data_IF_112091614023
#
_entry.id   IF_112091614023
#
_cell.length_a   1.000
_cell.length_b   1.000
_cell.length_c   1.000
_cell.angle_alpha   90.00
_cell.angle_beta   90.00
_cell.angle_gamma   90.00
#
_symmetry.space_group_name_H-M   'P 1'
#
loop_
_entity.id
_entity.type
_entity.pdbx_description
1 polymer ?
#
# COMPACT_ATOMS: atom_id res chain seq x y z
N UNK A 1 -2.69 -28.84 -43.69
CA UNK A 1 -2.09 -29.28 -42.19
C UNK A 1 -1.23 -27.96 -41.95
N UNK A 2 -0.33 -27.88 -42.53
CA UNK A 2 1.08 -26.41 -42.16
C UNK A 2 -0.14 -25.42 -41.93
N UNK A 3 -0.38 -24.80 -42.45
CA UNK A 3 -1.08 -23.52 -42.57
C UNK A 3 -2.60 -23.68 -41.14
N UNK A 4 -3.05 -24.70 -40.82
CA UNK A 4 -4.17 -24.69 -39.67
C UNK A 4 -3.48 -24.67 -38.58
N UNK A 5 -2.19 -25.13 -38.82
CA UNK A 5 -1.28 -25.23 -37.25
C UNK A 5 -0.76 -23.54 -37.13
N UNK A 6 -0.06 -23.28 -38.23
CA UNK A 6 0.49 -21.76 -38.37
C UNK A 6 -0.51 -20.66 -37.70
N UNK A 7 -1.81 -21.40 -38.29
CA UNK A 7 -3.34 -20.15 -37.86
C UNK A 7 -3.27 -20.00 -36.19
N UNK A 8 -3.65 -21.59 -36.21
CA UNK A 8 -3.58 -21.84 -34.40
C UNK A 8 -2.49 -21.40 -33.47
N UNK A 9 -1.09 -21.51 -34.09
CA UNK A 9 0.11 -20.82 -33.07
C UNK A 9 -0.40 -19.31 -32.83
N UNK A 10 -0.39 -19.00 -33.79
CA UNK A 10 -0.78 -16.96 -34.44
C UNK A 10 -1.86 -16.69 -33.39
N UNK A 11 -2.53 -17.39 -33.79
CA UNK A 11 -3.84 -17.10 -32.65
C UNK A 11 -3.62 -17.12 -31.21
N UNK A 12 -2.90 -18.33 -30.86
CA UNK A 12 -2.97 -18.31 -29.66
C UNK A 12 -1.85 -17.67 -29.05
N UNK A 13 -1.00 -16.74 -29.78
CA UNK A 13 -0.04 -16.85 -29.76
C UNK A 13 -0.34 -14.55 -29.86
N UNK A 14 -1.39 -14.61 -30.59
CA UNK A 14 -2.05 -13.33 -30.38
C UNK A 14 -3.31 -12.66 -29.36
N UNK A 15 -3.91 -14.41 -28.97
CA UNK A 15 -4.77 -14.60 -27.61
C UNK A 15 -3.66 -14.34 -26.52
N UNK A 16 -2.74 -14.81 -26.34
CA UNK A 16 -1.70 -14.79 -25.47
C UNK A 16 -1.71 -13.45 -24.70
N UNK A 17 -1.07 -12.74 -26.05
CA UNK A 17 -0.46 -10.87 -25.57
C UNK A 17 -1.92 -10.56 -25.65
N UNK A 18 -2.78 -10.31 -25.80
CA UNK A 18 -4.21 -9.64 -25.61
C UNK A 18 -4.30 -10.45 -24.04
N UNK A 19 -4.83 -10.87 -23.23
CA UNK A 19 -4.67 -11.29 -22.04
C UNK A 19 -3.39 -11.07 -21.12
N UNK A 20 -2.11 -11.24 -21.65
CA UNK A 20 -1.09 -10.47 -21.13
C UNK A 20 -1.55 -8.80 -20.62
N UNK A 21 -2.25 -8.25 -21.88
CA UNK A 21 -2.38 -6.38 -21.78
C UNK A 21 -3.31 -6.67 -20.51
N UNK A 22 -4.58 -7.16 -20.74
CA UNK A 22 -5.29 -6.95 -19.90
C UNK A 22 -5.10 -7.79 -18.47
N UNK A 23 -4.32 -8.82 -18.49
CA UNK A 23 -3.29 -8.85 -16.87
C UNK A 23 -2.73 -7.62 -16.18
N UNK A 24 -1.94 -6.67 -17.20
CA UNK A 24 -1.32 -5.79 -17.11
C UNK A 24 -1.99 -4.63 -16.32
N UNK A 25 -3.10 -4.57 -17.18
CA UNK A 25 -3.96 -3.46 -16.79
C UNK A 25 -4.75 -3.81 -15.15
N UNK A 26 -5.06 -4.92 -14.78
CA UNK A 26 -5.41 -5.67 -13.29
C UNK A 26 -4.31 -5.14 -12.74
N UNK A 27 -3.08 -5.73 -12.74
CA UNK A 27 -1.81 -5.24 -11.74
C UNK A 27 -1.57 -3.89 -11.80
N UNK A 28 -1.51 -2.91 -12.42
CA UNK A 28 -1.38 -1.56 -12.69
C UNK A 28 -2.62 -1.07 -11.58
N UNK A 29 -4.04 -1.20 -12.15
CA UNK A 29 -4.80 -1.27 -10.97
C UNK A 29 -4.64 -1.17 -9.55
N UNK A 30 -4.44 -2.91 -9.39
CA UNK A 30 -3.88 -3.14 -8.02
C UNK A 30 -3.25 -2.38 -7.49
N UNK A 31 -1.75 -2.03 -8.23
CA UNK A 31 -0.78 -1.00 -7.47
C UNK A 31 -1.61 0.39 -6.99
N UNK A 32 -2.21 0.85 -8.07
CA UNK A 32 -2.83 2.29 -7.38
C UNK A 32 -3.58 2.21 -6.16
N UNK A 33 -4.56 1.16 -6.37
CA UNK A 33 -5.64 0.65 -5.74
C UNK A 33 -5.00 0.50 -4.17
N UNK A 34 -3.70 -0.17 -3.95
CA UNK A 34 -2.96 -0.06 -2.99
C UNK A 34 -2.43 1.65 -2.55
N UNK A 35 -1.78 2.00 -3.83
CA UNK A 35 -1.05 3.40 -3.22
C UNK A 35 -2.42 4.21 -2.51
N UNK A 36 -3.84 4.35 -3.12
CA UNK A 36 -4.74 5.03 -2.53
C UNK A 36 -5.25 4.63 -0.87
N UNK A 37 -5.85 3.38 -0.76
CA UNK A 37 -6.39 2.34 0.35
C UNK A 37 -4.71 3.28 1.23
N UNK A 38 -3.98 2.70 1.29
CA UNK A 38 -2.22 3.07 1.86
C UNK A 38 -2.52 4.53 2.35
N UNK A 39 -3.14 5.58 1.43
CA UNK A 39 -3.20 6.93 1.79
C UNK A 39 -4.04 7.33 2.82
N UNK A 40 -4.95 6.47 2.69
CA UNK A 40 -6.30 6.69 3.78
C UNK A 40 -6.13 7.32 5.32
N UNK A 41 -4.82 6.17 5.74
CA UNK A 41 -4.18 5.94 6.81
C UNK A 41 -3.45 7.70 7.37
N UNK A 42 -2.77 8.07 6.57
CA UNK A 42 -2.67 10.04 7.02
C UNK A 42 -3.54 10.62 7.30
N UNK A 43 -4.27 11.00 6.34
CA UNK A 43 -5.39 11.52 7.39
C UNK A 43 -6.23 11.14 8.31
N UNK A 44 -6.41 9.89 8.24
CA UNK A 44 -6.67 9.09 9.36
C UNK A 44 -6.17 9.13 11.00
N UNK A 45 -4.57 9.21 10.57
CA UNK A 45 -3.98 9.26 11.91
C UNK A 45 -4.10 10.89 12.27
N UNK A 46 -4.16 11.55 11.58
CA UNK A 46 -4.49 13.07 11.91
C UNK A 46 -5.34 13.25 12.49
N UNK A 47 -6.51 12.57 12.16
CA UNK A 47 -7.99 12.74 12.72
C UNK A 47 -7.76 12.11 14.15
N UNK A 48 -7.17 10.86 14.58
CA UNK A 48 -7.42 10.16 15.58
C UNK A 48 -6.02 10.64 16.70
N UNK A 49 -5.45 11.91 16.29
CA UNK A 49 -4.30 12.89 16.95
C UNK A 49 -5.34 14.03 17.89
N UNK A 50 -6.52 14.58 17.44
CA UNK A 50 -7.74 15.39 18.01
C UNK A 50 -8.69 14.79 18.72
N UNK A 51 -9.15 15.86 19.62
CA UNK A 51 -10.12 15.49 20.62
C UNK A 51 -11.33 15.47 19.43
N UNK A 52 -12.76 15.33 20.64
CA UNK A 52 -13.80 15.28 20.16
C UNK A 52 -14.12 16.51 20.71
N UNK A 53 -14.88 17.57 19.76
CA UNK A 53 -15.54 17.09 18.46
C UNK A 53 -14.17 16.90 17.20
N UNK A 54 -14.16 16.11 16.55
CA UNK A 54 -12.90 16.24 15.29
C UNK A 54 -12.78 17.07 14.50
N UNK A 55 -12.07 18.25 14.58
CA UNK A 55 -12.05 19.26 13.34
C UNK A 55 -12.59 19.35 12.10
N UNK A 56 -13.52 19.45 11.92
CA UNK A 56 -14.17 19.66 9.68
C UNK A 56 -13.14 19.59 8.96
N UNK A 57 -12.20 20.28 8.58
CA UNK A 57 -10.87 20.07 8.00
C UNK A 57 -10.50 18.80 8.09
N UNK A 58 -10.32 17.93 9.57
CA UNK A 58 -9.80 16.57 9.45
C UNK A 58 -10.62 15.29 8.76
N UNK A 59 -11.75 16.14 8.91
CA UNK A 59 -12.76 14.82 8.62
C UNK A 59 -13.07 15.01 6.94
N UNK A 60 -12.71 16.37 6.88
CA UNK A 60 -12.93 16.81 4.59
C UNK A 60 -11.93 15.87 4.54
N UNK A 61 -10.45 15.98 4.90
CA UNK A 61 -9.11 15.56 4.42
C UNK A 61 -9.29 14.11 4.21
N UNK A 62 -10.21 13.52 5.76
CA UNK A 62 -10.35 11.89 5.68
C UNK A 62 -11.21 11.30 4.28
N UNK A 63 -12.26 11.87 4.17
CA UNK A 63 -13.47 11.69 3.33
C UNK A 63 -12.95 11.99 2.13
N UNK A 64 -11.95 13.06 1.51
CA UNK A 64 -11.02 13.12 0.14
C UNK A 64 -10.85 12.11 -0.17
N UNK A 65 -9.69 11.42 0.92
CA UNK A 65 -8.85 10.20 0.96
C UNK A 65 -9.86 8.44 0.63
N UNK A 66 -10.80 8.75 1.43
CA UNK A 66 -11.85 7.70 1.19
C UNK A 66 -12.09 7.85 -0.19
N UNK A 67 -12.99 8.73 -1.00
CA UNK A 67 -13.35 9.05 -2.14
C UNK A 67 -12.38 8.43 -3.29
N UNK A 68 -11.40 8.92 -2.59
CA UNK A 68 -10.10 8.36 -3.77
C UNK A 68 -9.79 7.21 -3.88
N UNK A 69 -9.63 6.69 -2.64
CA UNK A 69 -9.28 4.87 -2.17
C UNK A 69 -10.81 4.48 -3.26
N UNK A 70 -11.67 5.00 -2.96
CA UNK A 70 -13.00 4.31 -3.53
C UNK A 70 -13.29 4.11 -5.06
N UNK A 71 -12.70 4.84 -5.67
CA UNK A 71 -12.66 5.12 -7.31
C UNK A 71 -11.33 4.22 -7.59
N UNK A 72 -10.35 4.14 -7.05
CA UNK A 72 -9.28 3.45 -7.24
C UNK A 72 -9.84 1.74 -7.77
N UNK A 73 -10.65 1.76 -5.90
CA UNK A 73 -11.14 -0.02 -5.83
C UNK A 73 -12.08 0.05 -7.27
N UNK A 74 -12.85 1.05 -7.47
CA UNK A 74 -13.64 0.58 -8.42
C UNK A 74 -13.29 0.59 -10.17
N UNK A 75 -11.97 1.25 -10.31
CA UNK A 75 -11.23 1.40 -11.63
C UNK A 75 -10.48 0.05 -11.17
N UNK A 76 -9.84 -1.07 -10.18
CA UNK A 76 -9.55 -2.22 -10.12
C UNK A 76 -10.54 -3.27 -10.43
N UNK A 77 -12.08 -3.26 -9.85
CA UNK A 77 -12.90 -3.37 -10.24
C UNK A 77 -13.29 -3.81 -11.62
N UNK A 78 -13.49 -2.75 -12.58
CA UNK A 78 -13.70 -2.24 -13.86
C UNK A 78 -12.31 -2.89 -14.74
N UNK A 79 -11.28 -3.01 -14.26
CA UNK A 79 -9.88 -3.82 -15.33
C UNK A 79 -10.63 -5.40 -14.72
N UNK A 80 -11.07 -5.90 -13.93
CA UNK A 80 -11.44 -7.66 -13.51
C UNK A 80 -12.43 -7.88 -14.47
N UNK A 81 -13.44 -6.97 -14.75
CA UNK A 81 -14.49 -7.12 -15.92
C UNK A 81 -14.34 -6.93 -17.09
N UNK A 82 -13.32 -6.11 -17.26
CA UNK A 82 -13.15 -6.00 -18.52
C UNK A 82 -12.28 -7.46 -19.61
N UNK A 83 -11.29 -7.86 -18.81
CA UNK A 83 -10.32 -9.12 -19.01
C UNK A 83 -11.51 -10.30 -19.61
N UNK A 84 -12.29 -10.69 -19.71
CA UNK A 84 -13.08 -11.34 -19.99
C UNK A 84 -12.45 -12.64 -19.65
N UNK A 85 -11.59 -12.80 -18.22
CA UNK A 85 -11.05 -13.68 -18.06
C UNK A 85 -11.75 -15.24 -17.65
N UNK A 86 -11.20 -16.38 -18.32
CA UNK A 86 -12.38 -17.15 -18.22
C UNK A 86 -11.80 -17.54 -16.52
N UNK A 87 -10.95 -17.69 -15.98
CA UNK A 87 -10.32 -18.25 -14.86
C UNK A 87 -9.74 -17.15 -12.99
N UNK A 88 -10.52 -16.07 -13.91
CA UNK A 88 -9.99 -14.46 -12.79
C UNK A 88 -11.25 -14.74 -12.03
N UNK A 89 -12.27 -15.83 -11.31
CA UNK A 89 -13.15 -15.85 -10.55
C UNK A 89 -12.28 -15.88 -9.08
N UNK A 90 -11.19 -16.32 -9.14
CA UNK A 90 -10.21 -16.17 -7.74
C UNK A 90 -9.90 -14.38 -7.88
N UNK A 91 -9.40 -13.80 -8.69
CA UNK A 91 -9.73 -12.41 -8.57
C UNK A 91 -10.78 -10.97 -8.28
N UNK A 92 -11.87 -11.93 -9.04
CA UNK A 92 -13.19 -10.89 -7.91
C UNK A 92 -12.97 -11.60 -6.93
N UNK A 93 -13.07 -12.61 -6.02
CA UNK A 93 -12.97 -13.10 -4.72
C UNK A 93 -13.08 -11.53 -3.90
N UNK A 94 -11.24 -11.89 -4.48
CA UNK A 94 -10.03 -11.06 -3.86
C UNK A 94 -10.09 -9.85 -3.56
N UNK A 95 -11.23 -9.54 -4.90
CA UNK A 95 -11.58 -7.62 -4.85
C UNK A 95 -12.66 -7.58 -3.96
N UNK A 96 -13.92 -8.12 -3.91
CA UNK A 96 -15.00 -8.12 -2.85
C UNK A 96 -14.51 -8.24 -1.94
N UNK A 97 -13.46 -9.55 -1.37
CA UNK A 97 -13.27 -9.50 -0.06
C UNK A 97 -12.20 -7.88 0.22
N UNK A 98 -11.28 -7.79 -0.36
CA UNK A 98 -10.59 -6.38 -0.39
C UNK A 98 -12.03 -4.98 0.37
N UNK A 99 -12.95 -5.02 -0.27
CA UNK A 99 -14.11 -3.87 0.08
C UNK A 99 -14.51 -4.12 1.25
N UNK A 100 -14.84 -5.65 1.45
CA UNK A 100 -15.36 -5.79 2.93
C UNK A 100 -14.79 -5.71 3.79
N UNK A 101 -13.23 -6.22 3.71
CA UNK A 101 -12.22 -5.56 4.60
C UNK A 101 -11.75 -3.88 4.67
N UNK A 102 -11.74 -3.37 4.00
CA UNK A 102 -11.51 -2.09 4.11
C UNK A 102 -12.80 -1.22 4.52
N UNK A 103 -14.23 -1.79 4.35
CA UNK A 103 -15.35 -1.27 4.96
C UNK A 103 -14.90 -1.34 6.93
N UNK A 104 -14.50 -2.67 7.08
CA UNK A 104 -14.89 -3.16 8.56
C UNK A 104 -13.81 -1.99 8.92
N UNK A 105 -12.67 -1.91 8.37
CA UNK A 105 -11.50 -0.88 8.89
C UNK A 105 -11.35 0.47 9.44
N UNK A 106 -12.27 0.48 8.17
CA UNK A 106 -13.20 2.11 7.91
C UNK A 106 -13.86 2.57 9.55
N UNK A 107 -14.86 1.30 9.68
CA UNK A 107 -15.90 1.46 10.96
C UNK A 107 -15.27 1.32 12.13
N UNK A 108 -14.24 0.51 12.16
CA UNK A 108 -13.08 0.42 13.49
C UNK A 108 -12.70 1.71 13.85
N UNK A 109 -11.81 2.23 12.80
CA UNK A 109 -11.57 3.63 12.56
C UNK A 109 -12.95 4.58 12.89
N UNK A 110 -13.35 4.52 12.43
CA UNK A 110 -14.73 5.73 12.96
C UNK A 110 -15.13 5.99 14.29
N UNK A 111 -15.38 4.44 14.60
CA UNK A 111 -15.59 4.29 16.65
C UNK A 111 -14.39 4.74 17.26
N UNK A 112 -13.49 4.49 16.77
CA UNK A 112 -11.99 4.94 17.85
C UNK A 112 -12.04 6.48 17.74
N UNK A 113 -12.98 7.05 16.55
CA UNK A 113 -12.96 8.91 16.16
C UNK A 113 -13.99 9.69 17.40
N UNK A 114 -14.88 8.72 17.91
CA UNK A 114 -15.64 9.07 18.63
C UNK A 114 -15.55 8.78 20.59
N UNK A 115 -14.25 8.30 20.45
CA UNK A 115 -13.51 8.18 22.06
C UNK A 115 -13.15 10.01 21.94
N UNK A 116 -13.47 10.34 23.28
CA UNK A 116 -12.15 11.35 23.54
C UNK A 116 -10.98 10.95 23.76
N UNK A 117 -9.79 11.58 23.32
CA UNK A 117 -8.41 11.79 23.09
C UNK A 117 -7.90 11.22 24.65
N UNK A 118 -8.37 11.64 25.59
CA UNK A 118 -8.06 11.77 26.84
C UNK A 118 -7.89 10.47 27.41
N UNK A 119 -9.13 9.54 26.54
CA UNK A 119 -9.76 8.08 27.01
C UNK A 119 -9.53 6.92 26.46
N UNK A 120 -8.87 7.22 25.17
CA UNK A 120 -8.22 6.57 23.77
C UNK A 120 -7.08 5.68 24.60
N UNK A 121 -7.10 4.43 24.59
CA UNK A 121 -6.10 4.00 24.90
C UNK A 121 -5.01 3.46 23.85
N UNK A 122 -3.77 3.01 23.84
CA UNK A 122 -2.27 2.43 22.71
C UNK A 122 -3.28 1.50 22.49
N UNK A 123 -3.81 0.46 22.72
CA UNK A 123 -4.30 -0.67 22.03
C UNK A 123 -5.46 -0.11 20.68
N UNK A 124 -6.38 0.43 20.91
CA UNK A 124 -7.41 0.94 20.69
C UNK A 124 -6.90 1.75 19.60
N UNK A 125 -5.97 2.60 19.53
CA UNK A 125 -5.01 3.27 18.10
C UNK A 125 -4.49 2.42 17.45
N UNK A 126 -3.46 1.50 18.14
CA UNK A 126 -2.82 0.56 17.32
C UNK A 126 -3.88 -0.21 16.96
N UNK A 127 -4.64 -0.84 16.99
CA UNK A 127 -5.63 -1.92 16.23
C UNK A 127 -6.14 -0.86 15.14
N UNK A 128 -6.80 0.12 14.93
CA UNK A 128 -7.24 0.81 13.91
C UNK A 128 -6.24 1.21 12.88
N UNK A 129 -5.06 1.72 13.55
CA UNK A 129 -3.98 1.45 12.28
C UNK A 129 -3.64 -0.04 11.59
N UNK A 130 -3.51 -1.02 12.27
CA UNK A 130 -3.31 -2.09 11.71
C UNK A 130 -4.27 -2.54 10.96
N UNK A 131 -5.94 -2.73 11.60
CA UNK A 131 -6.53 -2.69 10.54
C UNK A 131 -6.59 -2.24 9.18
N UNK A 132 -6.32 -0.97 8.96
CA UNK A 132 -5.74 -0.78 7.26
C UNK A 132 -4.89 -1.17 6.64
N UNK A 133 -3.97 -1.01 8.17
CA UNK A 133 -2.76 -1.98 7.22
C UNK A 133 -2.80 -2.98 6.37
N UNK A 134 -3.49 -4.12 7.17
CA UNK A 134 -3.47 -5.03 7.07
C UNK A 134 -4.79 -5.81 5.85
N UNK A 135 -5.13 -4.57 5.15
CA UNK A 135 -6.19 -4.53 3.76
C UNK A 135 -5.25 -4.42 2.37
N UNK A 136 -3.85 -4.01 2.69
CA UNK A 136 -3.00 -3.92 1.85
C UNK A 136 -2.56 -5.48 1.12
N UNK A 137 -2.21 -6.25 1.67
CA UNK A 137 -1.60 -7.86 1.34
C UNK A 137 -3.11 -8.50 0.58
N UNK A 138 -4.24 -8.14 0.94
CA UNK A 138 -5.33 -8.88 0.00
C UNK A 138 -4.99 -8.16 -1.54
N UNK A 139 -4.93 -6.85 -1.33
CA UNK A 139 -4.62 -6.20 -2.92
C UNK A 139 -3.71 -6.67 -3.69
N UNK A 140 -2.42 -6.54 -2.78
CA UNK A 140 -1.03 -6.89 -3.16
C UNK A 140 -1.14 -8.57 -4.05
N UNK A 141 -2.39 -9.39 -3.15
CA UNK A 141 -2.30 -10.81 -3.70
C UNK A 141 -3.12 -10.34 -4.88
N UNK A 142 -4.18 -9.43 -5.49
CA UNK A 142 -4.28 -9.35 -6.86
C UNK A 142 -3.32 -9.27 -7.92
N UNK A 143 -2.52 -8.39 -7.60
CA UNK A 143 -1.74 -7.52 -8.65
C UNK A 143 -0.31 -9.26 -8.78
N UNK A 144 -0.15 -10.09 -7.95
CA UNK A 144 0.93 -11.27 -7.44
C UNK A 144 0.23 -11.91 -8.03
N UNK A 145 -1.04 -12.26 -8.30
CA UNK A 145 -2.08 -13.45 -9.12
C UNK A 145 -2.11 -13.05 -10.38
N UNK A 146 -1.33 -11.99 -10.88
CA UNK A 146 -1.04 -11.48 -12.94
C UNK A 146 -0.05 -11.46 -13.22
N UNK A 147 0.88 -11.76 -12.61
CA UNK A 147 2.49 -11.60 -12.98
C UNK A 147 2.90 -13.15 -13.60
N UNK A 148 1.91 -14.38 -13.45
CA UNK A 148 2.63 -15.23 -14.56
C UNK A 148 1.75 -15.46 -15.64
N UNK A 149 0.87 -14.83 -16.00
CA UNK A 149 -0.07 -14.68 -17.11
C UNK A 149 0.60 -13.76 -17.96
N UNK A 150 1.28 -12.44 -17.32
CA UNK A 150 1.89 -11.31 -18.33
C UNK A 150 3.05 -12.16 -18.37
N UNK A 151 3.76 -12.49 -17.60
CA UNK A 151 5.20 -13.11 -18.15
C UNK A 151 5.29 -14.05 -18.94
N UNK A 152 3.98 -15.13 -19.75
CA UNK A 152 3.70 -15.77 -20.39
C UNK A 152 3.55 -14.97 -21.73
N UNK A 153 3.36 -14.06 -21.68
CA UNK A 153 3.19 -13.26 -23.05
C UNK A 153 4.32 -12.41 -23.25
N UNK A 154 4.99 -12.01 -22.68
CA UNK A 154 6.90 -11.27 -22.88
C UNK A 154 7.42 -11.64 -21.44
N UNK A 155 8.87 -12.43 -21.70
CA UNK A 155 9.79 -12.64 -20.30
C UNK A 155 10.22 -11.18 -20.08
N UNK A 156 10.37 -10.73 -20.80
CA UNK A 156 11.78 -9.48 -21.13
C UNK A 156 10.66 -8.37 -19.73
N UNK A 157 9.48 -8.37 -19.47
CA UNK A 157 9.02 -7.48 -18.57
C UNK A 157 8.85 -8.02 -16.77
N UNK A 158 9.11 -9.33 -16.91
CA UNK A 158 9.12 -9.68 -15.46
C UNK A 158 9.63 -8.83 -14.59
N UNK A 159 10.97 -8.23 -14.90
CA UNK A 159 12.20 -7.20 -14.45
C UNK A 159 11.18 -6.32 -13.63
N UNK A 160 10.57 -5.27 -14.78
CA UNK A 160 9.84 -4.38 -14.35
C UNK A 160 8.93 -4.76 -13.41
N UNK A 161 7.65 -6.09 -13.81
CA UNK A 161 6.67 -5.90 -12.55
C UNK A 161 7.28 -6.19 -11.47
N UNK A 162 8.46 -6.66 -11.29
CA UNK A 162 8.95 -7.32 -9.60
C UNK A 162 9.38 -5.61 -8.76
N UNK A 163 10.15 -4.70 -10.01
CA UNK A 163 10.09 -3.30 -9.21
C UNK A 163 9.23 -2.83 -8.98
N UNK A 164 8.02 -2.62 -9.85
CA UNK A 164 6.54 -2.32 -9.71
C UNK A 164 6.12 -2.34 -8.30
N UNK A 165 6.08 -3.94 -8.30
CA UNK A 165 5.76 -3.99 -7.08
C UNK A 165 6.96 -3.88 -5.77
N UNK A 166 8.16 -3.95 -6.04
CA UNK A 166 8.53 -3.98 -4.69
C UNK A 166 8.41 -2.41 -4.22
N UNK A 167 8.49 -1.10 -5.56
CA UNK A 167 8.51 0.14 -5.10
C UNK A 167 7.18 0.31 -4.61
N UNK A 168 6.20 -0.03 -4.43
CA UNK A 168 4.34 -0.07 -4.25
C UNK A 168 4.77 -0.74 -2.79
N UNK A 169 5.19 -1.80 -2.05
CA UNK A 169 5.65 -2.25 -0.76
C UNK A 169 6.41 -1.32 -0.43
N UNK A 170 7.39 -1.13 -0.92
CA UNK A 170 8.21 -0.28 0.20
C UNK A 170 7.53 1.29 0.08
N UNK A 171 6.92 1.64 -0.66
CA UNK A 171 6.07 3.40 -0.32
C UNK A 171 4.90 2.57 1.10
N UNK A 172 4.44 1.24 0.90
CA UNK A 172 3.32 0.84 1.86
C UNK A 172 4.06 0.86 2.97
N UNK A 173 5.14 0.17 3.07
CA UNK A 173 5.82 -0.40 4.39
C UNK A 173 7.03 1.06 5.11
N UNK A 174 7.06 1.91 4.36
CA UNK A 174 7.49 3.33 4.98
C UNK A 174 6.47 4.36 5.22
N UNK A 175 5.79 4.38 4.34
CA UNK A 175 4.01 4.95 5.36
C UNK A 175 3.59 4.42 6.75
N UNK A 176 3.74 2.67 6.49
CA UNK A 176 3.23 1.79 7.94
C UNK A 176 4.36 2.26 8.77
N UNK A 177 5.48 2.83 8.45
CA UNK A 177 6.49 3.31 9.55
C UNK A 177 6.24 4.66 10.33
N UNK A 178 5.95 5.23 9.30
CA UNK A 178 5.08 6.33 10.39
C UNK A 178 4.02 6.54 11.07
N UNK A 179 2.83 5.71 10.65
CA UNK A 179 1.62 5.23 11.49
C UNK A 179 2.27 4.27 12.86
N UNK A 180 3.43 3.82 13.16
CA UNK A 180 3.55 3.17 14.53
C UNK A 180 3.68 4.19 15.44
N UNK A 181 4.03 5.41 14.80
CA UNK A 181 4.00 6.73 16.04
C UNK A 181 2.71 7.25 16.43
N UNK A 182 1.61 6.93 15.44
CA UNK A 182 0.85 7.41 15.91
C UNK A 182 -0.52 7.41 17.33
N UNK A 183 0.06 6.04 17.89
CA UNK A 183 -0.45 5.97 19.02
C UNK A 183 0.62 6.71 20.11
N UNK A 184 1.60 6.64 20.23
CA UNK A 184 2.39 7.84 20.84
C UNK A 184 1.95 9.36 20.85
N UNK A 185 1.77 9.89 19.73
CA UNK A 185 2.09 11.21 19.21
C UNK A 185 0.20 11.40 19.42
N UNK A 186 -0.48 10.74 19.61
CA UNK A 186 -2.03 10.79 19.78
C UNK A 186 -2.30 11.14 20.93
N UNK A 187 -1.38 10.13 21.77
CA UNK A 187 -1.59 10.34 23.49
C UNK A 187 -0.39 11.05 24.16
N UNK A 188 -0.02 11.56 23.39
CA UNK A 188 1.20 12.71 23.68
C UNK A 188 2.53 12.36 25.13
N UNK A 189 2.70 10.67 25.09
CA UNK A 189 3.10 10.19 25.55
C UNK A 189 4.55 9.30 24.97
N UNK A 190 5.71 8.74 25.82
CA UNK A 190 6.78 8.44 25.50
C UNK A 190 6.45 6.73 24.52
N UNK A 191 6.93 6.39 23.66
CA UNK A 191 6.49 5.09 23.07
C UNK A 191 7.23 3.89 23.98
N UNK A 192 6.22 2.78 23.92
CA UNK A 192 6.12 1.62 24.61
C UNK A 192 7.61 1.11 24.49
N UNK A 193 8.03 -0.41 24.78
CA UNK A 193 9.04 -0.70 24.56
C UNK A 193 8.60 -2.03 23.34
N UNK A 194 7.17 -2.33 23.56
CA UNK A 194 6.93 -2.78 22.16
C UNK A 194 6.48 -2.34 20.86
N UNK A 195 5.87 -0.56 21.40
CA UNK A 195 5.94 0.08 19.86
C UNK A 195 7.31 0.47 19.28
N UNK A 196 8.71 0.61 20.27
CA UNK A 196 9.88 0.54 19.68
C UNK A 196 10.14 -1.29 18.85
N UNK A 197 10.07 -1.99 19.05
CA UNK A 197 10.07 -3.11 18.59
C UNK A 197 9.39 -3.10 16.90
N UNK A 198 8.00 -2.95 17.43
CA UNK A 198 7.29 -2.49 15.78
C UNK A 198 7.92 -1.52 15.10
N UNK A 199 8.41 -0.07 15.10
CA UNK A 199 9.10 0.70 14.70
C UNK A 199 10.68 0.01 13.76
N UNK A 200 11.73 -0.85 14.83
CA UNK A 200 12.34 -1.55 14.83
C UNK A 200 12.16 -2.59 13.39
N UNK A 201 11.22 -2.97 13.33
CA UNK A 201 10.80 -4.45 12.58
C UNK A 201 10.60 -3.48 11.47
N UNK A 202 9.78 -2.46 11.53
CA UNK A 202 9.31 -1.93 10.34
C UNK A 202 10.59 -0.82 9.46
N UNK A 203 11.56 -0.64 10.19
CA UNK A 203 12.79 0.15 9.47
C UNK A 203 14.34 -1.22 8.70
N UNK A 204 13.58 -2.59 9.25
CA UNK A 204 14.34 -2.96 8.79
C UNK A 204 13.51 -3.81 7.70
N UNK A 205 12.14 -3.76 7.38
CA UNK A 205 11.85 -4.49 6.59
C UNK A 205 11.75 -3.10 5.39
N UNK A 206 11.82 -1.69 5.62
CA UNK A 206 12.14 -0.95 4.75
C UNK A 206 13.40 -0.94 4.23
N UNK A 207 14.94 -1.22 4.94
CA UNK A 207 15.46 -1.26 4.19
C UNK A 207 15.80 -2.25 3.39
N UNK A 208 15.26 -3.54 3.93
CA UNK A 208 15.33 -4.95 2.96
C UNK A 208 14.46 -4.77 1.75
N UNK A 209 13.69 -3.83 1.62
CA UNK A 209 12.65 -3.61 0.12
C UNK A 209 13.37 -2.31 -0.92
N UNK A 210 14.53 -1.27 -0.10
CA UNK A 210 15.09 -0.76 -1.04
C UNK A 210 16.34 -1.40 -1.57
N UNK A 211 16.95 -2.34 -0.77
CA UNK A 211 18.36 -3.33 -0.93
C UNK A 211 17.38 -4.14 -2.70
N UNK A 212 16.39 -4.64 -2.05
CA UNK A 212 15.88 -5.24 -3.38
C UNK A 212 15.64 -4.76 -4.37
N UNK A 213 15.21 -3.83 -4.14
CA UNK A 213 14.62 -2.36 -5.53
C UNK A 213 15.97 -2.30 -6.20
N UNK A 214 17.10 -1.68 -5.08
CA UNK A 214 18.28 -1.04 -5.54
C UNK A 214 18.96 -2.45 -6.79
N UNK A 215 19.08 -3.88 -5.95
CA UNK A 215 19.92 -4.73 -6.71
C UNK A 215 18.41 -5.55 -8.63
N UNK A 216 18.00 -5.16 -8.31
CA UNK A 216 16.71 -4.81 -9.09
C UNK A 216 17.35 -3.95 -10.73
N UNK A 217 17.09 -2.82 -9.82
CA UNK A 217 17.21 -1.76 -11.04
C UNK A 217 18.99 -1.45 -11.22
N UNK A 218 20.03 -2.39 -10.48
CA UNK A 218 20.82 -2.43 -10.88
C UNK A 218 21.26 -3.53 -12.39
N UNK A 219 20.10 -4.52 -12.33
CA UNK A 219 20.64 -5.65 -13.43
C UNK A 219 19.88 -4.91 -14.96
N UNK A 220 19.35 -3.63 -14.92
CA UNK A 220 17.77 -3.14 -15.83
C UNK A 220 18.55 -1.77 -15.54
N UNK A 221 19.34 -1.57 -16.59
CA UNK A 221 20.18 -0.26 -16.51
C UNK A 221 18.71 0.58 -17.80
N UNK A 222 18.11 0.25 -18.57
CA UNK A 222 17.25 0.59 -19.65
C UNK A 222 16.20 1.27 -18.52
N UNK A 223 15.55 0.67 -17.71
CA UNK A 223 14.87 0.98 -16.92
C UNK A 223 14.85 2.27 -16.22
N UNK A 224 13.59 3.21 -16.21
CA UNK A 224 13.81 4.54 -15.96
C UNK A 224 14.68 4.53 -14.87
N UNK A 225 15.87 5.52 -14.54
CA UNK A 225 16.86 5.68 -13.35
C UNK A 225 16.05 6.35 -12.24
N UNK A 226 14.99 7.34 -13.30
CA UNK A 226 14.05 8.24 -12.30
C UNK A 226 13.24 8.11 -11.39
N UNK A 227 12.54 6.97 -11.37
CA UNK A 227 11.30 6.41 -11.00
C UNK A 227 12.03 5.55 -9.74
N UNK A 228 12.93 4.63 -9.89
CA UNK A 228 13.84 3.71 -8.85
C UNK A 228 14.71 5.22 -8.16
N UNK A 229 15.19 6.37 -8.65
CA UNK A 229 15.83 7.63 -7.98
C UNK A 229 15.08 8.49 -7.04
N UNK A 230 13.79 8.54 -7.82
CA UNK A 230 12.65 9.13 -6.67
C UNK A 230 12.19 8.17 -5.32
N UNK A 231 12.08 6.85 -5.66
CA UNK A 231 11.72 6.34 -4.45
C UNK A 231 13.08 6.24 -4.12
N UNK A 232 14.04 5.89 -4.43
CA UNK A 232 15.68 6.12 -3.48
C UNK A 232 16.15 7.77 -2.68
N UNK A 233 15.35 8.28 -3.17
CA UNK A 233 15.67 9.79 -2.71
C UNK A 233 14.45 10.08 -1.63
N UNK A 234 12.90 9.98 -1.51
CA UNK A 234 12.03 9.93 -1.05
C UNK A 234 12.44 8.95 0.16
N UNK A 235 12.52 7.69 -0.12
CA UNK A 235 12.83 6.62 1.07
C UNK A 235 14.06 6.56 1.90
N UNK A 236 15.12 7.30 0.94
CA UNK A 236 16.22 6.98 1.81
C UNK A 236 16.92 7.32 3.05
N UNK A 237 18.16 8.40 2.97
CA UNK A 237 18.69 9.00 4.26
C UNK A 237 18.05 9.86 4.73
N UNK A 238 17.58 10.93 3.76
CA UNK A 238 16.45 12.39 4.12
C UNK A 238 15.22 11.26 4.96
N UNK A 239 14.46 10.53 4.36
CA UNK A 239 13.30 10.07 5.44
C UNK A 239 13.80 9.20 6.20
N UNK A 240 14.47 8.19 6.46
CA UNK A 240 15.18 7.82 7.64
C UNK A 240 15.47 8.65 8.27
N UNK A 241 16.40 9.49 8.43
CA UNK A 241 16.56 10.84 8.99
C UNK A 241 15.57 11.57 9.79
N UNK A 242 14.68 11.71 8.89
CA UNK A 242 13.19 12.27 9.56
C UNK A 242 12.25 11.05 10.67
N UNK A 243 12.58 9.88 10.25
CA UNK A 243 11.66 9.11 11.55
C UNK A 243 12.90 9.17 12.38
N UNK A 244 14.43 9.01 12.23
CA UNK A 244 14.89 8.88 13.05
C UNK A 244 14.95 9.90 14.36
N UNK A 245 14.91 11.34 14.26
CA UNK A 245 14.55 12.76 14.42
C UNK A 245 13.07 12.59 15.16
N UNK A 246 12.17 12.12 14.90
CA UNK A 246 10.17 11.70 15.34
C UNK A 246 10.77 10.57 16.45
N UNK A 247 11.32 9.58 15.84
CA UNK A 247 11.84 8.61 17.07
C UNK A 247 12.52 9.17 18.35
N UNK A 248 13.61 10.10 18.44
CA UNK A 248 14.32 10.77 18.82
C UNK A 248 13.36 12.04 20.01
N UNK A 249 12.17 12.36 19.78
CA UNK A 249 11.88 13.14 20.30
C UNK A 249 10.49 12.52 20.72
N UNK A 250 9.50 10.93 20.25
CA UNK A 250 8.72 10.22 20.90
C UNK A 250 8.98 9.39 21.74
N UNK A 251 10.67 9.61 22.00
CA UNK A 251 11.16 8.78 23.34
C UNK A 251 11.48 9.56 24.38
N UNK A 252 10.97 10.80 24.30
CA UNK A 252 11.48 11.55 25.74
C UNK A 252 9.98 11.34 26.49
N UNK A 253 10.23 11.92 28.00
CA UNK A 253 9.40 11.59 28.90
C UNK A 253 8.07 12.49 28.38
N UNK A 254 8.58 13.84 28.50
CA UNK A 254 7.54 14.68 27.77
C UNK A 254 6.54 14.95 26.51
N UNK A 255 6.60 13.74 26.00
CA UNK A 255 6.03 13.55 24.45
C UNK A 255 6.79 13.90 23.38
N UNK A 256 6.31 13.90 22.66
CA UNK A 256 7.27 14.30 21.47
C UNK A 256 6.97 15.80 20.94
N UNK A 257 5.87 16.34 21.33
CA UNK A 257 5.96 17.77 21.34
C UNK A 257 5.37 17.97 20.02
N UNK A 258 5.12 17.11 19.34
CA UNK A 258 4.71 16.87 18.07
C UNK A 258 3.24 16.46 17.85
N UNK A 259 1.90 16.77 16.78
CA UNK A 259 0.95 16.00 16.76
C UNK A 259 0.77 15.26 15.42
N UNK A 260 -0.02 14.46 15.18
CA UNK A 260 -0.05 13.97 14.11
C UNK A 260 -0.22 14.87 12.70
#
# INVERSE_FOLDING_TARGET
MLLAWLVLHQWQAFSRSDQALSDFEIFRAALLAMEKVSAERGPMNAALGEDVPVPAQRIAALRKAREESDASLRDLDAAIEASHCQECAALYVTATHTITTLAEARKHADDVLLVPRQTRSPELLNNAVNHMANVIPIIAGIADGTIEDIVSGDAAILDDLQMARLAAALREHAGLLGSRFTGALASDRQLTEQEQQRIFNSEGRVEQLRTLLASHAGNHPALAPEAVRRVGMVYGEAGLAYVTKVYRRAKRPTGAGITT
#
